data_IF_039058058907
#
_entry.id   IF_039058058907
#
_cell.length_a   1.000
_cell.length_b   1.000
_cell.length_c   1.000
_cell.angle_alpha   90.00
_cell.angle_beta   90.00
_cell.angle_gamma   90.00
#
_symmetry.space_group_name_H-M   'P 1'
#
loop_
_entity.id
_entity.type
_entity.pdbx_description
1 polymer ?
#
# COMPACT_ATOMS: atom_id res chain seq x y z
N UNK A 1 0.03 10.90 21.26
CA UNK A 1 0.38 10.93 19.90
C UNK A 1 -0.19 9.48 18.74
N UNK A 2 -1.12 9.41 18.00
CA UNK A 2 -1.25 8.46 17.16
C UNK A 2 -0.20 8.92 15.48
N UNK A 3 0.59 7.41 15.50
CA UNK A 3 1.55 7.71 13.98
C UNK A 3 0.69 6.51 13.17
N UNK A 4 1.22 7.18 11.69
CA UNK A 4 0.51 6.11 10.81
C UNK A 4 1.56 5.62 10.02
N UNK A 5 1.77 4.41 9.66
CA UNK A 5 2.91 3.95 9.14
C UNK A 5 2.23 3.56 7.83
N UNK A 6 3.14 3.55 6.50
CA UNK A 6 2.61 2.69 5.23
C UNK A 6 3.81 1.92 5.04
N UNK A 7 3.20 0.41 4.32
CA UNK A 7 4.41 -0.16 3.73
C UNK A 7 3.92 -1.04 2.42
N UNK A 8 4.74 -0.82 1.44
CA UNK A 8 4.60 -0.75 0.24
C UNK A 8 5.43 -1.83 -0.32
N UNK A 9 4.81 -2.57 -1.23
CA UNK A 9 5.59 -3.91 -1.80
C UNK A 9 5.06 -3.75 -3.34
N UNK A 10 5.54 -3.91 -3.98
CA UNK A 10 5.35 -4.56 -5.60
C UNK A 10 6.02 -5.17 -6.20
N UNK A 11 5.16 -6.09 -6.88
CA UNK A 11 6.22 -7.26 -7.80
C UNK A 11 5.79 -7.68 -9.38
N UNK A 12 6.62 -8.38 -10.00
CA UNK A 12 6.52 -8.80 -11.28
C UNK A 12 6.85 -10.19 -11.89
N UNK A 13 6.42 -10.92 -12.21
CA UNK A 13 6.85 -11.77 -12.73
C UNK A 13 7.03 -12.09 -14.28
N UNK A 14 8.46 -11.57 -14.03
CA UNK A 14 8.82 -11.55 -15.65
C UNK A 14 8.93 -9.91 -15.76
N UNK A 15 9.53 -9.37 -16.94
CA UNK A 15 9.56 -7.71 -16.99
C UNK A 15 9.83 -7.36 -18.75
N UNK A 16 7.85 -7.12 -19.23
CA UNK A 16 7.00 -7.26 -17.93
C UNK A 16 6.64 -8.71 -18.28
N UNK A 17 5.04 -8.63 -17.32
CA UNK A 17 4.52 -10.06 -16.80
C UNK A 17 3.79 -9.68 -15.62
N UNK A 18 2.82 -10.44 -15.67
CA UNK A 18 1.95 -10.90 -14.79
C UNK A 18 2.36 -9.95 -13.01
N UNK A 19 1.87 -8.99 -12.40
CA UNK A 19 2.59 -8.29 -11.21
C UNK A 19 1.42 -8.08 -10.71
N UNK A 20 1.95 -7.58 -9.40
CA UNK A 20 1.12 -7.36 -7.71
C UNK A 20 1.08 -6.26 -7.27
N UNK A 21 0.62 -5.49 -6.20
CA UNK A 21 1.42 -4.73 -5.43
C UNK A 21 0.58 -4.60 -4.26
N UNK A 22 0.87 -4.05 -3.07
CA UNK A 22 0.19 -4.47 -1.33
C UNK A 22 0.50 -3.19 -0.64
N UNK A 23 -0.24 -2.81 -0.12
CA UNK A 23 -0.17 -1.92 0.76
C UNK A 23 -0.36 -2.18 2.19
N UNK A 24 0.16 -2.17 3.25
CA UNK A 24 -0.51 -2.26 4.59
C UNK A 24 0.05 -1.05 5.27
N UNK A 25 -1.50 -0.38 5.79
CA UNK A 25 -1.43 0.76 6.55
C UNK A 25 -2.03 0.75 8.08
N UNK A 26 -1.15 1.16 9.18
CA UNK A 26 -1.22 0.88 10.66
C UNK A 26 -1.31 2.09 11.30
N UNK A 27 -2.44 2.44 11.90
CA UNK A 27 -2.44 3.75 13.08
C UNK A 27 -2.17 2.89 14.71
N UNK A 28 -1.19 3.71 14.73
CA UNK A 28 -0.67 3.43 16.63
C UNK A 28 -0.67 4.23 17.28
N UNK A 29 -1.08 4.30 18.19
CA UNK A 29 -0.75 5.26 19.95
C UNK A 29 0.11 4.25 20.74
N UNK A 30 1.17 4.86 20.45
CA UNK A 30 2.48 4.30 21.40
C UNK A 30 2.70 2.90 20.85
N UNK A 31 2.41 1.74 21.69
CA UNK A 31 2.37 0.03 21.31
C UNK A 31 0.64 -0.15 21.45
N UNK A 32 0.29 0.35 20.96
CA UNK A 32 -1.32 -0.01 20.64
C UNK A 32 -1.53 0.24 18.88
N UNK A 33 -1.95 -0.90 18.59
CA UNK A 33 -2.85 -0.58 17.19
C UNK A 33 -3.93 -0.34 17.01
N UNK A 34 -4.39 0.45 17.13
CA UNK A 34 -5.57 1.48 16.87
C UNK A 34 -6.54 1.01 15.41
N UNK A 35 -6.10 0.97 14.28
CA UNK A 35 -6.52 0.47 13.25
C UNK A 35 -5.41 -0.43 12.47
N UNK A 36 -5.85 -1.13 11.39
CA UNK A 36 -5.06 -1.98 10.13
C UNK A 36 -6.01 -1.93 8.86
N UNK A 37 -5.22 -1.45 7.59
CA UNK A 37 -6.09 -1.12 6.61
C UNK A 37 -4.81 -2.24 5.18
N UNK A 38 -5.65 -3.34 4.53
CA UNK A 38 -4.82 -2.93 3.64
C UNK A 38 -5.47 -3.32 1.94
N UNK A 39 -4.35 -2.70 1.28
CA UNK A 39 -4.80 -2.32 -0.36
C UNK A 39 -4.07 -3.48 -0.62
N UNK A 40 -4.90 -3.89 -2.15
CA UNK A 40 -3.62 -4.62 -3.13
C UNK A 40 -4.11 -4.65 -4.20
N UNK A 41 -3.82 -4.98 -5.58
CA UNK A 41 -4.06 -4.61 -6.98
C UNK A 41 -3.21 -5.62 -7.60
N UNK A 42 -3.51 -5.71 -8.63
CA UNK A 42 -3.06 -6.72 -9.84
C UNK A 42 -3.13 -6.12 -11.20
N UNK A 43 -1.96 -6.38 -12.51
CA UNK A 43 -2.08 -6.05 -13.55
C UNK A 43 -1.53 -7.57 -14.39
N UNK A 44 -2.43 -8.14 -15.39
CA UNK A 44 -1.96 -9.04 -16.13
C UNK A 44 -0.62 -8.83 -16.95
N UNK A 45 -0.24 -7.58 -17.33
CA UNK A 45 1.08 -7.31 -17.88
C UNK A 45 1.57 -5.88 -17.60
N UNK A 46 2.60 -5.83 -16.90
CA UNK A 46 3.65 -4.83 -16.21
C UNK A 46 4.95 -4.56 -15.87
N UNK A 47 5.34 -4.30 -15.09
CA UNK A 47 6.82 -4.04 -15.16
C UNK A 47 6.76 -4.25 -13.01
N UNK A 48 7.94 -4.37 -12.96
CA UNK A 48 7.98 -4.05 -11.28
C UNK A 48 8.17 -2.24 -10.74
N UNK A 49 8.61 -2.01 -12.20
CA UNK A 49 8.65 -0.64 -10.99
C UNK A 49 7.14 0.13 -11.11
N UNK A 50 6.47 -0.07 -12.38
CA UNK A 50 5.01 0.14 -12.35
C UNK A 50 4.21 -0.51 -10.82
N UNK A 51 4.60 -1.18 -10.67
CA UNK A 51 3.67 -2.08 -9.45
C UNK A 51 3.91 -1.35 -7.83
N UNK A 52 5.57 -0.91 -7.92
CA UNK A 52 6.25 -0.04 -6.58
C UNK A 52 5.17 1.26 -6.60
N UNK A 53 5.41 1.83 -7.89
CA UNK A 53 4.49 2.58 -8.23
C UNK A 53 3.36 3.16 -8.01
N UNK A 54 2.18 2.04 -8.11
CA UNK A 54 0.92 2.13 -8.32
C UNK A 54 0.79 1.46 -6.71
N UNK A 55 1.76 0.92 -5.79
CA UNK A 55 1.37 0.96 -4.05
C UNK A 55 1.86 2.09 -3.57
N UNK A 56 2.68 2.69 -4.45
CA UNK A 56 2.98 4.18 -3.39
C UNK A 56 1.56 5.23 -3.99
N UNK A 57 1.38 5.36 -4.58
CA UNK A 57 0.16 5.72 -4.97
C UNK A 57 -1.01 5.70 -4.34
N UNK A 58 -1.72 4.15 -4.70
CA UNK A 58 -2.65 3.75 -3.59
C UNK A 58 -2.18 3.86 -1.60
N UNK A 59 -1.45 3.83 -2.05
CA UNK A 59 -1.14 4.45 0.06
C UNK A 59 -1.08 6.00 -0.03
N UNK A 60 -0.63 6.99 -0.80
CA UNK A 60 -0.87 8.38 -0.60
C UNK A 60 -2.74 8.90 -0.72
N UNK A 61 -3.07 8.38 -1.87
CA UNK A 61 -4.18 8.22 -1.66
C UNK A 61 -5.02 8.07 -0.77
N UNK A 62 -5.20 7.04 0.06
CA UNK A 62 -5.86 6.53 1.08
C UNK A 62 -4.96 7.42 2.83
N UNK A 63 -4.10 7.82 2.06
CA UNK A 63 -3.74 9.04 3.11
C UNK A 63 -4.15 10.29 3.33
N UNK A 64 -4.36 10.60 2.14
CA UNK A 64 -5.25 11.65 1.78
C UNK A 64 -6.38 11.57 2.24
N UNK A 65 -7.01 10.68 2.69
CA UNK A 65 -8.54 10.66 2.92
C UNK A 65 -8.90 10.18 4.56
N UNK A 66 -9.09 11.26 5.64
CA UNK A 66 -9.11 11.20 6.78
C UNK A 66 -9.49 10.15 7.35
N UNK A 67 -11.03 10.30 6.64
CA UNK A 67 -11.89 9.14 7.30
C UNK A 67 -11.57 7.62 6.99
N UNK A 68 -10.94 7.47 5.88
CA UNK A 68 -10.40 5.93 5.34
C UNK A 68 -9.12 5.35 6.67
N UNK A 69 -8.50 6.68 7.71
CA UNK A 69 -7.70 6.24 8.67
C UNK A 69 -8.04 6.18 10.29
N UNK A 70 -9.40 7.13 10.30
CA UNK A 70 -9.41 7.09 11.47
C UNK A 70 -10.34 6.30 12.18
#
# INVERSE_FOLDING_TARGET
MTDLFAYTDGACSGNPGPGGWGVLMIARDGETVLKERTLSGGEALTTNNRMELMAAISALEALSRPSDIT
#
